data_IF_854948526742
#
_entry.id   IF_854948526742
#
_cell.length_a   1.000
_cell.length_b   1.000
_cell.length_c   1.000
_cell.angle_alpha   90.00
_cell.angle_beta   90.00
_cell.angle_gamma   90.00
#
_symmetry.space_group_name_H-M   'P 1'
#
loop_
_entity.id
_entity.type
_entity.pdbx_description
1 polymer ?
#
# COMPACT_ATOMS: atom_id res chain seq x y z
N UNK A 1 15.59 -12.33 -25.09
CA UNK A 1 14.76 -11.34 -24.85
C UNK A 1 13.33 -11.39 -25.58
N UNK A 2 12.70 -12.33 -24.76
CA UNK A 2 11.16 -12.27 -24.67
C UNK A 2 10.25 -11.15 -24.41
N UNK A 3 10.03 -10.27 -25.59
CA UNK A 3 8.75 -9.34 -25.39
C UNK A 3 7.69 -10.07 -25.59
N UNK A 4 6.64 -10.28 -24.39
CA UNK A 4 4.87 -10.73 -24.09
C UNK A 4 4.28 -9.06 -24.47
N UNK A 5 3.34 -9.07 -25.45
CA UNK A 5 2.44 -8.18 -25.56
C UNK A 5 1.30 -8.21 -24.66
N UNK A 6 0.74 -7.40 -23.52
CA UNK A 6 -0.21 -7.26 -22.73
C UNK A 6 -1.35 -7.41 -23.35
N UNK A 7 -1.57 -7.72 -24.58
CA UNK A 7 -2.96 -6.87 -25.69
C UNK A 7 -4.04 -8.83 -25.18
N UNK A 8 -3.30 -9.25 -24.53
CA UNK A 8 -3.72 -10.94 -24.55
C UNK A 8 -4.63 -10.92 -23.32
N UNK A 9 -4.87 -10.22 -22.34
CA UNK A 9 -5.27 -10.12 -21.18
C UNK A 9 -6.80 -10.20 -20.71
N UNK A 10 -7.21 -9.43 -21.81
CA UNK A 10 -8.89 -8.82 -22.23
C UNK A 10 -9.78 -10.33 -22.04
N UNK A 11 -9.94 -11.60 -21.56
CA UNK A 11 -11.04 -12.60 -21.72
C UNK A 11 -11.06 -13.12 -20.44
N UNK A 12 -10.30 -12.52 -19.03
CA UNK A 12 -10.43 -13.24 -17.62
C UNK A 12 -11.19 -12.73 -17.17
N UNK A 13 -12.58 -12.95 -17.21
CA UNK A 13 -14.05 -12.16 -16.73
C UNK A 13 -13.27 -12.21 -14.96
N UNK A 14 -13.87 -11.41 -13.74
CA UNK A 14 -13.90 -11.42 -12.68
C UNK A 14 -14.40 -13.14 -11.93
N UNK A 15 -15.00 -14.05 -12.80
CA UNK A 15 -15.05 -15.17 -11.86
C UNK A 15 -13.89 -15.97 -11.65
N UNK A 16 -13.17 -15.46 -12.52
CA UNK A 16 -11.44 -16.78 -12.22
C UNK A 16 -10.41 -15.91 -11.24
N UNK A 17 -10.67 -14.70 -10.68
CA UNK A 17 -10.49 -14.09 -9.81
C UNK A 17 -10.41 -14.32 -8.43
N UNK A 18 -11.66 -14.89 -7.93
CA UNK A 18 -11.36 -15.54 -6.62
C UNK A 18 -11.56 -17.29 -6.67
N UNK A 19 -11.92 -17.75 -8.02
CA UNK A 19 -11.43 -19.24 -7.86
C UNK A 19 -9.89 -19.20 -7.97
N UNK A 20 -9.10 -18.36 -8.26
CA UNK A 20 -7.45 -18.50 -8.12
C UNK A 20 -6.99 -18.24 -6.39
N UNK A 21 -7.25 -17.16 -6.26
CA UNK A 21 -7.46 -16.74 -4.66
C UNK A 21 -7.65 -17.58 -3.72
N UNK A 22 -8.96 -18.54 -3.93
CA UNK A 22 -9.36 -19.75 -3.14
C UNK A 22 -8.35 -21.01 -3.45
N UNK A 23 -8.18 -21.30 -4.71
CA UNK A 23 -7.68 -22.50 -4.60
C UNK A 23 -5.92 -22.58 -4.18
N UNK A 24 -5.46 -21.18 -4.17
CA UNK A 24 -4.01 -20.73 -3.71
C UNK A 24 -4.06 -20.89 -2.11
N UNK A 25 -5.15 -20.60 -1.64
CA UNK A 25 -5.50 -20.32 -0.03
C UNK A 25 -5.48 -21.73 0.49
N UNK A 26 -7.11 -22.54 -0.35
CA UNK A 26 -7.36 -24.06 0.32
C UNK A 26 -5.86 -25.33 0.28
N UNK A 27 -4.94 -24.95 -1.08
CA UNK A 27 -4.11 -26.31 -1.01
C UNK A 27 -3.03 -26.08 -0.17
N UNK A 28 -2.99 -25.15 0.17
CA UNK A 28 -1.53 -25.30 1.30
C UNK A 28 -2.33 -25.73 2.92
N UNK A 29 -3.62 -25.57 3.16
CA UNK A 29 -3.98 -25.99 4.64
C UNK A 29 -3.84 -27.90 4.67
N UNK A 30 -3.86 -28.94 3.76
CA UNK A 30 -3.86 -30.26 3.10
C UNK A 30 -2.46 -30.50 3.82
N UNK A 31 -1.74 -29.46 3.92
CA UNK A 31 -0.32 -30.02 4.17
C UNK A 31 0.93 -30.04 5.46
N UNK A 32 0.18 -29.23 6.68
CA UNK A 32 0.56 -28.37 7.68
C UNK A 32 0.24 -29.00 8.97
N UNK A 33 -0.50 -30.21 9.17
CA UNK A 33 -1.26 -31.35 9.87
C UNK A 33 0.00 -31.80 10.26
N UNK A 34 1.14 -31.69 10.90
CA UNK A 34 2.11 -31.72 11.88
C UNK A 34 3.12 -30.49 12.58
N UNK A 35 2.48 -30.79 13.83
CA UNK A 35 3.97 -30.32 14.90
C UNK A 35 4.26 -28.75 14.91
N UNK A 36 3.50 -27.77 15.25
CA UNK A 36 4.25 -26.66 16.64
C UNK A 36 3.81 -26.35 17.39
N UNK A 37 5.17 -26.20 17.94
CA UNK A 37 5.43 -25.27 19.50
C UNK A 37 5.82 -24.18 19.46
N UNK A 38 5.80 -23.15 19.94
CA UNK A 38 6.60 -21.76 19.87
C UNK A 38 7.31 -21.45 20.64
N UNK A 39 8.88 -21.50 20.40
CA UNK A 39 9.89 -20.39 21.52
C UNK A 39 10.42 -19.53 20.43
N UNK A 40 10.01 -18.39 20.60
CA UNK A 40 10.87 -16.98 20.47
C UNK A 40 11.16 -16.22 21.58
N UNK A 41 12.64 -16.49 21.24
CA UNK A 41 13.83 -15.36 22.62
C UNK A 41 14.57 -14.48 21.43
N UNK A 42 14.22 -13.30 21.04
CA UNK A 42 15.12 -12.49 20.14
C UNK A 42 16.07 -12.30 20.72
N UNK A 43 17.17 -12.35 20.83
CA UNK A 43 18.31 -11.40 21.25
C UNK A 43 19.04 -10.28 20.04
N UNK A 44 19.48 -9.47 20.91
CA UNK A 44 19.61 -8.03 20.68
C UNK A 44 21.74 -8.27 20.00
N UNK A 45 21.67 -8.39 18.96
CA UNK A 45 23.27 -8.66 18.37
C UNK A 45 23.81 -7.01 18.04
N UNK A 46 24.55 -6.26 19.09
CA UNK A 46 25.28 -5.28 18.85
C UNK A 46 26.50 -6.08 17.83
N UNK A 47 26.12 -4.73 16.70
CA UNK A 47 28.01 -5.10 15.44
C UNK A 47 28.30 -3.91 15.99
N UNK A 48 29.59 -3.84 16.42
CA UNK A 48 30.37 -2.70 16.61
C UNK A 48 31.52 -3.39 15.22
N UNK A 49 31.60 -1.87 14.65
CA UNK A 49 32.91 -2.08 13.85
C UNK A 49 33.94 -0.67 14.21
N UNK A 50 35.24 -0.99 14.19
CA UNK A 50 35.89 0.53 14.56
C UNK A 50 36.53 0.55 13.30
N UNK A 51 36.59 2.25 13.61
CA UNK A 51 37.58 2.73 12.73
C UNK A 51 37.41 4.35 12.51
N UNK A 52 37.07 5.44 12.70
CA UNK A 52 37.94 6.34 12.17
C UNK A 52 37.52 7.64 13.23
N UNK A 53 38.58 8.55 14.06
CA UNK A 53 38.30 9.56 14.98
C UNK A 53 37.70 11.00 14.15
N UNK A 54 36.92 11.86 14.52
CA UNK A 54 36.77 13.00 14.40
C UNK A 54 35.71 13.88 13.31
N UNK A 55 34.28 13.34 14.35
CA UNK A 55 33.20 14.11 13.73
C UNK A 55 32.17 13.90 14.65
N UNK A 56 31.38 14.59 15.36
CA UNK A 56 29.93 14.34 16.01
C UNK A 56 29.09 13.55 14.83
N UNK A 57 29.00 12.55 14.96
CA UNK A 57 27.88 12.19 13.87
C UNK A 57 26.53 12.05 14.82
N UNK A 58 25.73 13.03 14.89
CA UNK A 58 24.04 12.53 15.20
C UNK A 58 23.95 11.31 14.44
N UNK A 59 24.03 10.28 15.51
CA UNK A 59 23.12 9.11 15.41
C UNK A 59 21.59 9.52 15.07
N UNK A 60 21.27 9.48 13.61
CA UNK A 60 19.72 9.24 13.45
C UNK A 60 19.51 7.69 13.85
N UNK A 61 18.45 7.73 15.46
CA UNK A 61 17.97 6.48 15.66
C UNK A 61 16.92 6.59 14.43
N UNK A 62 17.31 4.96 14.06
CA UNK A 62 16.28 4.40 13.23
C UNK A 62 14.87 4.34 14.14
N UNK A 63 13.41 5.31 13.66
CA UNK A 63 13.06 5.54 13.99
C UNK A 63 11.83 4.04 14.00
N UNK A 64 12.16 2.81 14.78
CA UNK A 64 11.91 1.65 14.82
C UNK A 64 10.24 1.96 15.35
N UNK A 65 8.96 1.98 14.50
CA UNK A 65 7.69 1.63 14.86
C UNK A 65 7.43 1.47 16.53
N UNK A 66 7.09 2.64 17.50
CA UNK A 66 7.01 2.38 18.37
C UNK A 66 5.41 0.55 18.44
N UNK A 67 6.16 -0.41 19.03
CA UNK A 67 4.92 -1.27 18.80
C UNK A 67 4.29 -1.01 20.01
N UNK A 68 2.74 -0.29 19.81
CA UNK A 68 2.12 -0.17 20.76
C UNK A 68 1.59 -1.28 21.36
N UNK A 69 1.26 -1.41 22.85
CA UNK A 69 0.35 -2.78 23.27
C UNK A 69 -1.32 -2.63 23.43
N UNK A 70 -1.97 -3.13 23.25
CA UNK A 70 -3.04 -2.95 24.18
C UNK A 70 -3.66 -2.14 25.37
N UNK A 71 -2.55 -2.29 25.88
CA UNK A 71 -2.71 -1.02 27.34
C UNK A 71 -2.67 0.21 26.82
N UNK A 72 -1.38 0.39 26.18
CA UNK A 72 -1.13 1.63 26.02
C UNK A 72 -1.92 2.67 25.13
N UNK A 73 -2.53 1.47 24.31
CA UNK A 73 -3.16 1.83 23.35
C UNK A 73 -4.68 2.55 24.04
N UNK A 74 -5.27 1.73 25.19
CA UNK A 74 -6.60 1.84 26.15
C UNK A 74 -5.77 3.51 27.29
N UNK A 75 -5.18 3.54 27.46
CA UNK A 75 -4.17 4.38 27.88
C UNK A 75 -4.67 5.90 27.31
N UNK A 76 -3.69 5.56 26.07
CA UNK A 76 -3.74 7.02 25.44
C UNK A 76 -5.11 7.37 24.93
N UNK A 77 -6.16 6.63 24.85
CA UNK A 77 -7.37 7.03 24.18
C UNK A 77 -8.32 7.69 25.29
N UNK A 78 -7.41 7.48 26.59
CA UNK A 78 -8.07 8.10 27.96
C UNK A 78 -7.38 9.67 28.15
N UNK A 79 -6.15 9.49 28.01
CA UNK A 79 -5.53 10.51 28.21
C UNK A 79 -5.58 12.11 27.11
N UNK A 80 -6.00 12.01 25.79
CA UNK A 80 -6.08 12.08 25.15
C UNK A 80 -7.30 12.58 24.11
N UNK A 81 -8.44 12.53 25.72
CA UNK A 81 -9.86 12.40 24.71
C UNK A 81 -10.37 11.78 23.80
N UNK A 82 -9.96 11.04 23.18
CA UNK A 82 -10.64 10.63 22.34
C UNK A 82 -12.06 9.77 22.62
N UNK A 83 -12.72 10.32 21.26
CA UNK A 83 -14.23 9.72 21.47
C UNK A 83 -14.57 8.43 20.65
N UNK A 84 -14.28 8.69 19.66
CA UNK A 84 -14.12 7.66 18.66
C UNK A 84 -13.43 6.98 18.08
N UNK A 85 -13.21 5.82 17.86
CA UNK A 85 -11.57 4.78 16.85
C UNK A 85 -12.35 4.27 15.87
N UNK A 86 -12.11 4.86 14.86
CA UNK A 86 -12.51 3.83 13.62
C UNK A 86 -11.42 2.60 13.84
N UNK A 87 -12.30 1.50 13.44
CA UNK A 87 -11.45 -0.08 13.10
C UNK A 87 -11.79 0.45 11.63
N UNK A 88 -10.40 0.08 11.24
CA UNK A 88 -10.32 0.38 9.30
C UNK A 88 -9.78 -0.99 9.14
N UNK A 89 -10.72 -1.91 7.59
CA UNK A 89 -9.72 -2.49 7.06
C UNK A 89 -10.44 -2.51 5.42
N UNK A 90 -9.94 -2.97 4.84
CA UNK A 90 -10.15 -3.06 3.33
C UNK A 90 -10.98 -4.31 2.82
N UNK A 91 -11.96 -3.72 1.54
CA UNK A 91 -12.78 -5.19 0.95
C UNK A 91 -11.48 -5.63 -0.05
N UNK A 92 -11.70 -6.73 -0.85
CA UNK A 92 -10.89 -7.79 -1.17
C UNK A 92 -10.25 -7.34 -2.56
N UNK A 93 -11.00 -5.73 -3.33
CA UNK A 93 -10.54 -4.40 -4.31
C UNK A 93 -9.94 -3.04 -3.67
N UNK A 94 -9.68 -3.41 -2.45
CA UNK A 94 -8.71 -2.72 -1.95
C UNK A 94 -9.47 -1.30 -1.36
N UNK A 95 -11.09 -1.03 -1.20
CA UNK A 95 -11.68 0.30 -0.96
C UNK A 95 -11.45 0.09 0.47
N UNK A 96 -11.04 1.39 0.88
CA UNK A 96 -11.21 1.88 2.33
C UNK A 96 -12.59 1.14 2.93
N UNK A 97 -12.87 0.60 4.20
CA UNK A 97 -13.87 0.19 5.21
C UNK A 97 -13.63 0.36 5.95
N UNK A 98 -14.85 1.59 7.37
CA UNK A 98 -14.42 1.25 8.56
C UNK A 98 -15.93 0.95 9.60
N UNK A 99 -15.81 0.52 10.64
CA UNK A 99 -16.64 0.73 11.50
C UNK A 99 -16.02 1.72 12.80
N UNK A 100 -17.30 2.71 13.48
CA UNK A 100 -16.71 3.53 14.31
C UNK A 100 -17.21 2.68 15.88
N UNK A 101 -16.22 2.41 16.87
CA UNK A 101 -16.45 2.03 18.27
C UNK A 101 -16.27 3.21 19.06
N UNK A 102 -17.00 3.75 20.54
CA UNK A 102 -16.73 4.08 21.39
C UNK A 102 -16.03 3.66 22.05
N UNK A 103 -14.74 4.67 23.14
CA UNK A 103 -13.69 4.12 23.92
C UNK A 103 -13.99 2.87 24.88
N UNK A 104 -15.27 3.00 25.13
CA UNK A 104 -15.12 1.78 26.29
C UNK A 104 -15.71 0.63 25.24
N UNK A 105 -16.02 0.61 24.15
CA UNK A 105 -15.93 -1.03 23.29
C UNK A 105 -14.74 -1.45 22.83
N UNK A 106 -13.37 -0.51 23.53
CA UNK A 106 -12.17 -1.07 22.55
C UNK A 106 -11.57 -2.03 23.56
N UNK A 107 -11.82 -2.17 24.96
CA UNK A 107 -11.24 -3.52 25.68
C UNK A 107 -11.77 -5.06 24.58
N UNK A 108 -13.12 -5.06 24.53
CA UNK A 108 -13.74 -5.49 23.84
C UNK A 108 -13.34 -6.43 22.72
N UNK A 109 -13.05 -5.01 21.73
CA UNK A 109 -12.64 -5.17 20.22
C UNK A 109 -11.00 -6.16 20.46
N UNK A 110 -10.15 -5.58 21.08
CA UNK A 110 -8.68 -6.05 21.31
C UNK A 110 -9.00 -7.37 21.76
N UNK A 111 -9.62 -7.66 22.85
CA UNK A 111 -10.29 -9.05 23.51
C UNK A 111 -11.12 -10.25 22.37
N UNK A 112 -12.26 -9.61 21.88
CA UNK A 112 -13.14 -10.68 21.39
C UNK A 112 -13.22 -10.14 19.69
N UNK A 113 -13.00 -9.12 19.35
CA UNK A 113 -13.35 -8.52 17.76
C UNK A 113 -14.64 -7.85 18.41
N UNK A 114 -14.36 -7.31 16.73
CA UNK A 114 -16.31 -6.69 16.83
C UNK A 114 -16.71 -7.31 15.48
N UNK A 115 -17.78 -7.67 15.68
CA UNK A 115 -18.75 -8.08 14.67
C UNK A 115 -19.27 -7.11 13.42
N UNK A 116 -19.11 -7.55 12.41
CA UNK A 116 -19.68 -7.28 10.91
C UNK A 116 -20.40 -8.36 10.26
N UNK A 117 -21.23 -7.73 9.71
CA UNK A 117 -22.00 -8.08 8.38
C UNK A 117 -21.13 -8.55 7.15
N UNK A 118 -20.83 -9.40 6.72
CA UNK A 118 -19.99 -9.67 5.60
C UNK A 118 -20.53 -9.81 4.47
N UNK A 119 -21.57 -10.18 4.48
CA UNK A 119 -22.97 -9.95 3.36
C UNK A 119 -23.13 -8.74 2.37
N UNK A 120 -22.73 -7.89 3.15
CA UNK A 120 -22.71 -6.39 2.96
C UNK A 120 -21.63 -5.97 1.79
N UNK A 121 -20.55 -6.55 2.05
CA UNK A 121 -19.42 -6.22 1.57
C UNK A 121 -18.88 -7.63 0.49
N UNK A 122 -18.99 -6.90 -0.61
CA UNK A 122 -18.43 -7.20 -2.27
C UNK A 122 -17.46 -8.50 -2.12
N UNK A 123 -18.08 -9.82 -2.02
CA UNK A 123 -16.45 -10.83 -1.86
C UNK A 123 -16.00 -11.29 -0.41
N UNK A 124 -16.99 -10.70 0.62
CA UNK A 124 -16.57 -11.60 1.48
C UNK A 124 -17.46 -12.65 2.23
N UNK A 125 -18.43 -12.68 1.67
CA UNK A 125 -19.80 -13.90 1.86
C UNK A 125 -20.93 -13.87 1.70
N UNK A 126 -21.32 -14.75 2.28
CA UNK A 126 -23.13 -14.74 1.83
C UNK A 126 -24.01 -14.37 3.34
N UNK A 127 -25.17 -14.46 2.77
CA UNK A 127 -26.01 -14.32 3.70
C UNK A 127 -26.24 -15.68 4.44
N UNK A 128 -25.46 -16.43 4.34
CA UNK A 128 -25.61 -17.69 5.59
C UNK A 128 -24.62 -17.71 6.08
N UNK A 129 -23.08 -17.31 5.99
CA UNK A 129 -21.65 -17.14 6.61
C UNK A 129 -21.48 -15.62 6.85
N UNK A 130 -22.19 -15.08 7.13
CA UNK A 130 -21.94 -13.19 7.15
C UNK A 130 -21.18 -12.85 8.38
N UNK A 131 -21.03 -13.69 9.34
CA UNK A 131 -20.21 -13.23 10.64
C UNK A 131 -18.82 -13.38 10.33
N UNK A 132 -18.40 -12.23 10.48
CA UNK A 132 -16.67 -12.00 10.27
C UNK A 132 -16.36 -10.51 11.61
N UNK A 133 -14.92 -11.01 12.50
CA UNK A 133 -14.44 -10.31 13.34
C UNK A 133 -13.51 -9.20 13.11
N UNK A 134 -13.47 -8.01 13.01
CA UNK A 134 -12.43 -6.75 13.29
C UNK A 134 -11.53 -7.04 14.77
N UNK A 135 -10.51 -7.79 14.14
CA UNK A 135 -9.30 -7.15 15.50
C UNK A 135 -8.36 -6.02 15.74
N UNK A 136 -8.53 -5.20 16.17
CA UNK A 136 -7.73 -3.55 15.98
C UNK A 136 -6.22 -4.39 15.91
N UNK A 137 -5.42 -3.82 15.16
CA UNK A 137 -3.84 -3.38 15.33
C UNK A 137 -3.59 -2.27 16.23
N UNK A 138 -3.03 -2.68 17.36
CA UNK A 138 -2.79 -1.71 18.33
C UNK A 138 -1.55 -0.84 17.73
N UNK A 139 -0.50 -1.54 17.07
CA UNK A 139 0.62 -0.76 16.54
C UNK A 139 -0.13 0.41 15.39
N UNK A 140 -1.28 -0.03 15.02
CA UNK A 140 -1.45 1.16 13.57
C UNK A 140 -2.53 2.42 14.22
N UNK A 141 -1.99 2.78 15.32
CA UNK A 141 -2.72 3.46 15.81
C UNK A 141 -2.32 4.55 15.28
N UNK A 142 -3.78 6.10 14.95
CA UNK A 142 -3.26 7.06 14.60
C UNK A 142 -4.62 8.16 14.63
N UNK A 143 -4.63 8.95 15.08
CA UNK A 143 -5.05 10.41 15.12
C UNK A 143 -5.66 10.91 13.26
N UNK A 144 -6.74 10.75 13.43
CA UNK A 144 -6.89 11.99 12.06
C UNK A 144 -6.97 13.02 12.20
N UNK A 145 -5.94 14.08 11.56
CA UNK A 145 -6.11 15.31 11.87
C UNK A 145 -6.87 16.50 11.26
N UNK A 146 -7.24 16.01 10.32
CA UNK A 146 -8.45 17.11 9.80
C UNK A 146 -9.96 16.67 10.80
N UNK A 147 -10.31 15.84 11.77
CA UNK A 147 -11.15 16.06 12.97
C UNK A 147 -10.68 16.83 14.00
N UNK A 148 -11.60 17.41 14.41
CA UNK A 148 -11.44 18.57 15.71
C UNK A 148 -10.96 17.46 16.83
N UNK A 149 -9.89 18.54 17.22
CA UNK A 149 -8.85 18.78 18.54
C UNK A 149 -9.80 18.15 19.88
N UNK A 150 -11.10 19.02 19.98
CA UNK A 150 -11.92 17.96 21.26
C UNK A 150 -12.95 16.95 20.96
N UNK A 151 -12.48 15.81 21.27
CA UNK A 151 -13.49 14.62 20.56
C UNK A 151 -12.69 14.10 19.50
N UNK A 152 -11.36 14.11 19.76
CA UNK A 152 -10.35 13.36 18.57
C UNK A 152 -11.17 12.35 18.26
N UNK A 153 -10.07 11.80 16.66
CA UNK A 153 -11.10 10.40 16.30
C UNK A 153 -9.67 10.15 15.93
N UNK A 154 -9.28 8.51 16.31
CA UNK A 154 -8.40 7.97 15.81
C UNK A 154 -8.81 6.73 15.06
N UNK A 155 -7.96 6.21 14.44
CA UNK A 155 -8.32 4.97 13.95
C UNK A 155 -6.82 3.88 13.52
N UNK A 156 -7.28 2.47 13.92
CA UNK A 156 -6.88 1.33 13.85
C UNK A 156 -7.20 0.58 12.36
N UNK A 157 -5.49 0.03 11.67
CA UNK A 157 -6.35 -1.11 10.97
C UNK A 157 -6.73 -2.42 11.36
N UNK A 158 -7.38 -3.26 11.05
CA UNK A 158 -7.78 -4.44 11.46
C UNK A 158 -7.42 -5.92 10.96
N UNK A 159 -7.06 -6.59 11.01
CA UNK A 159 -6.73 -8.27 10.78
C UNK A 159 -8.75 -8.78 10.97
N UNK A 160 -9.03 -10.09 9.95
CA UNK A 160 -9.95 -10.04 10.19
C UNK A 160 -10.42 -11.35 10.13
N UNK A 161 -11.26 -12.27 10.96
CA UNK A 161 -11.14 -13.25 11.56
C UNK A 161 -12.87 -14.06 11.20
N UNK A 162 -13.12 -14.87 11.21
CA UNK A 162 -13.86 -15.88 11.55
C UNK A 162 -14.79 -16.08 12.86
N UNK A 163 -15.81 -16.63 13.17
CA UNK A 163 -16.19 -16.84 14.61
C UNK A 163 -15.12 -17.43 15.39
N UNK A 164 -14.91 -18.74 14.92
CA UNK A 164 -14.27 -19.12 16.10
C UNK A 164 -12.28 -18.94 15.79
N UNK A 165 -12.21 -17.49 15.50
CA UNK A 165 -11.09 -17.24 15.90
C UNK A 165 -10.13 -17.51 14.46
N UNK A 166 -10.57 -18.16 12.92
CA UNK A 166 -9.72 -18.55 12.51
C UNK A 166 -9.59 -17.15 11.33
N UNK A 167 -8.17 -17.10 10.84
CA UNK A 167 -8.06 -15.84 9.86
C UNK A 167 -8.91 -15.90 8.75
N UNK A 168 -9.98 -15.00 8.28
CA UNK A 168 -10.32 -14.62 6.97
C UNK A 168 -9.72 -14.43 5.95
N UNK A 169 -10.15 -15.95 5.28
CA UNK A 169 -8.63 -16.15 3.72
C UNK A 169 -8.50 -14.69 2.74
N UNK A 170 -9.50 -14.23 2.56
CA UNK A 170 -9.83 -12.76 2.07
C UNK A 170 -9.19 -11.47 2.29
N UNK A 171 -9.17 -11.25 3.92
CA UNK A 171 -8.30 -10.11 4.30
C UNK A 171 -7.12 -9.59 3.45
N UNK A 172 -7.29 -9.01 3.24
CA UNK A 172 -6.15 -8.59 2.08
C UNK A 172 -4.65 -8.42 2.62
N UNK A 173 -4.70 -7.74 4.38
CA UNK A 173 -3.74 -7.35 4.84
C UNK A 173 -3.03 -8.85 5.54
N UNK A 174 -4.09 -9.83 6.12
CA UNK A 174 -3.68 -10.94 6.31
C UNK A 174 -3.15 -11.52 4.81
N UNK A 175 -3.23 -11.31 3.87
CA UNK A 175 -2.16 -12.14 3.03
C UNK A 175 -1.25 -11.53 3.05
N UNK A 176 -1.21 -10.14 3.17
CA UNK A 176 0.69 -9.64 3.04
C UNK A 176 1.34 -10.27 4.24
N UNK A 177 0.43 -10.07 5.12
CA UNK A 177 0.95 -10.69 6.26
C UNK A 177 1.54 -11.89 6.18
N UNK A 178 0.66 -12.63 5.30
CA UNK A 178 1.60 -14.60 4.99
C UNK A 178 2.54 -14.34 3.85
N UNK A 179 2.46 -13.84 2.99
CA UNK A 179 3.89 -13.46 2.38
C UNK A 179 5.17 -12.81 3.03
N UNK A 180 4.94 -11.80 4.17
CA UNK A 180 6.49 -10.95 4.79
C UNK A 180 6.51 -12.57 5.45
N UNK A 181 5.65 -13.29 5.97
CA UNK A 181 6.28 -14.48 7.15
C UNK A 181 6.74 -15.76 6.63
N UNK A 182 6.53 -15.83 4.71
CA UNK A 182 7.07 -16.58 3.89
C UNK A 182 8.43 -16.36 3.30
N UNK A 183 8.52 -14.83 3.13
CA UNK A 183 9.48 -14.56 2.64
C UNK A 183 10.79 -14.37 3.74
N UNK A 184 10.42 -14.17 4.74
CA UNK A 184 11.26 -14.22 6.48
C UNK A 184 11.83 -15.55 6.87
N UNK A 185 11.01 -16.92 6.35
CA UNK A 185 11.12 -18.07 6.66
C UNK A 185 12.25 -18.55 5.80
N UNK A 186 12.10 -17.58 4.84
CA UNK A 186 13.29 -18.02 3.59
C UNK A 186 14.31 -17.26 3.86
N UNK A 187 14.44 -16.34 4.40
CA UNK A 187 15.76 -15.51 5.15
C UNK A 187 15.39 -13.88 4.49
N UNK A 188 14.53 -13.59 4.27
CA UNK A 188 14.30 -12.32 3.02
C UNK A 188 13.58 -11.39 3.81
N UNK A 189 14.01 -9.89 3.68
CA UNK A 189 13.06 -9.00 3.86
C UNK A 189 12.60 -7.93 2.62
N UNK A 190 11.26 -7.90 2.67
CA UNK A 190 11.15 -6.90 1.33
C UNK A 190 10.67 -5.29 2.31
N UNK A 191 11.68 -4.24 1.44
CA UNK A 191 10.95 -3.27 2.01
C UNK A 191 10.40 -2.02 0.89
N UNK A 192 9.53 -1.36 0.95
CA UNK A 192 8.38 -0.76 -0.36
C UNK A 192 8.59 0.75 -0.05
N UNK A 193 8.70 1.72 -1.41
CA UNK A 193 7.93 2.90 -1.48
C UNK A 193 7.35 2.91 -2.49
N UNK A 194 5.68 3.52 -2.09
CA UNK A 194 4.97 4.24 -3.07
C UNK A 194 5.56 5.55 -3.71
N UNK A 195 4.88 5.56 -4.68
CA UNK A 195 4.56 6.74 -5.78
C UNK A 195 3.30 6.84 -6.29
N UNK A 196 2.65 7.31 -5.66
CA UNK A 196 1.38 7.76 -6.32
C UNK A 196 0.50 8.51 -6.95
N UNK A 197 0.71 8.62 -8.32
CA UNK A 197 -0.13 9.80 -9.32
C UNK A 197 -1.39 10.07 -8.69
N UNK A 198 -2.01 11.32 -8.83
CA UNK A 198 -3.22 11.64 -8.37
C UNK A 198 -3.72 13.01 -9.58
N UNK A 199 -4.70 13.02 -9.92
CA UNK A 199 -5.65 14.35 -10.96
C UNK A 199 -6.44 15.02 -9.37
N UNK A 200 -6.26 16.50 -9.70
CA UNK A 200 -7.50 16.87 -8.95
C UNK A 200 -8.09 18.16 -9.85
N UNK A 201 -9.47 17.83 -9.75
CA UNK A 201 -10.46 18.58 -10.71
C UNK A 201 -11.47 19.14 -9.69
N UNK A 202 -12.02 20.43 -10.40
CA UNK A 202 -12.97 21.27 -10.02
C UNK A 202 -14.17 20.59 -10.14
N UNK A 203 -14.89 21.14 -8.72
CA UNK A 203 -16.46 20.67 -8.85
C UNK A 203 -17.21 21.58 -9.21
N UNK A 204 -18.50 20.68 -9.37
CA UNK A 204 -19.63 21.64 -10.49
C UNK A 204 -20.21 22.15 -9.07
N UNK A 205 -21.64 23.28 -9.84
CA UNK A 205 -22.35 24.27 -8.52
C UNK A 205 -23.02 22.86 -7.83
N UNK A 206 -23.19 21.69 -8.02
CA UNK A 206 -23.76 21.04 -6.90
C UNK A 206 -22.68 20.60 -5.94
N UNK A 207 -21.46 20.46 -6.46
CA UNK A 207 -20.17 19.64 -5.47
C UNK A 207 -19.99 18.61 -6.34
N UNK A 208 -20.14 18.23 -7.08
CA UNK A 208 -20.17 17.06 -7.74
C UNK A 208 -18.52 17.26 -8.70
N UNK A 209 -17.77 16.22 -8.91
CA UNK A 209 -16.65 15.99 -9.14
C UNK A 209 -16.62 15.82 -11.43
N UNK A 210 -15.87 17.20 -11.53
CA UNK A 210 -16.17 17.50 -12.97
C UNK A 210 -14.61 16.60 -13.45
N UNK A 211 -14.41 16.66 -14.88
CA UNK A 211 -13.15 16.39 -15.69
C UNK A 211 -12.28 17.56 -16.00
N UNK A 212 -12.67 18.97 -15.33
CA UNK A 212 -12.11 19.92 -15.53
C UNK A 212 -10.88 19.77 -14.48
N UNK A 213 -9.89 19.62 -15.31
CA UNK A 213 -8.36 19.99 -14.08
C UNK A 213 -8.02 21.15 -13.33
N UNK A 214 -7.45 21.16 -12.10
CA UNK A 214 -7.30 22.54 -11.01
C UNK A 214 -6.67 23.61 -11.96
N UNK A 215 -5.69 23.09 -12.62
CA UNK A 215 -4.75 24.06 -13.03
C UNK A 215 -4.42 23.83 -14.60
N UNK A 216 -3.44 24.08 -15.40
CA UNK A 216 -3.50 23.83 -16.92
C UNK A 216 -1.69 23.33 -16.73
N UNK A 217 -0.99 23.59 -15.43
CA UNK A 217 0.19 23.25 -15.35
C UNK A 217 1.09 22.23 -16.28
N UNK A 218 2.16 22.11 -16.34
CA UNK A 218 3.40 20.84 -16.76
C UNK A 218 4.32 20.49 -15.56
N UNK A 219 5.31 19.43 -16.10
CA UNK A 219 6.10 18.98 -15.10
C UNK A 219 6.94 19.64 -14.09
N UNK A 220 6.85 20.07 -13.28
CA UNK A 220 7.62 20.55 -11.96
C UNK A 220 7.09 22.13 -12.47
N UNK A 221 6.33 22.79 -13.25
CA UNK A 221 5.89 24.06 -12.94
C UNK A 221 5.81 24.55 -11.47
N UNK A 222 6.08 26.23 -11.43
CA UNK A 222 5.71 26.43 -10.12
C UNK A 222 4.70 27.30 -10.40
N UNK A 223 4.02 27.56 -9.29
CA UNK A 223 2.77 28.99 -8.55
C UNK A 223 3.41 30.14 -9.73
N UNK A 224 2.49 31.09 -10.33
CA UNK A 224 0.77 30.75 -10.23
C UNK A 224 0.38 29.75 -11.21
N UNK A 225 1.42 29.54 -12.20
CA UNK A 225 0.55 27.92 -13.00
C UNK A 225 0.12 26.56 -12.50
N UNK A 226 1.30 26.63 -11.14
CA UNK A 226 0.61 25.07 -10.41
C UNK A 226 0.01 25.94 -9.28
N UNK A 227 -1.72 25.56 -9.60
CA UNK A 227 -2.23 25.89 -8.72
C UNK A 227 -2.51 25.10 -7.53
N UNK A 228 -2.29 23.79 -7.72
CA UNK A 228 -2.03 22.55 -6.73
C UNK A 228 -0.96 22.85 -5.74
N UNK A 229 0.22 23.29 -5.82
CA UNK A 229 0.50 23.48 -4.89
C UNK A 229 0.69 23.78 -3.09
N UNK A 230 -0.76 24.77 -2.72
CA UNK A 230 -0.96 24.63 -1.78
C UNK A 230 -1.84 23.48 -0.94
N UNK A 231 -2.61 22.80 -2.09
CA UNK A 231 -3.10 21.67 -1.44
C UNK A 231 -2.38 20.42 -1.31
N UNK A 232 -1.15 20.39 -2.23
CA UNK A 232 0.08 19.32 -2.10
C UNK A 232 0.63 19.58 -0.71
N UNK A 233 0.78 21.05 -0.50
CA UNK A 233 1.60 21.10 1.07
C UNK A 233 0.77 20.98 1.81
N UNK A 234 -0.59 21.05 1.94
CA UNK A 234 -1.42 20.69 3.42
C UNK A 234 -1.45 19.05 3.11
N UNK A 235 -1.67 18.24 2.12
CA UNK A 235 -1.47 17.11 2.50
C UNK A 235 -0.04 16.51 2.69
N UNK A 236 0.71 17.09 2.53
CA UNK A 236 2.74 16.70 2.99
C UNK A 236 2.10 17.12 4.37
N UNK A 237 2.12 18.23 5.15
CA UNK A 237 2.34 18.47 6.33
C UNK A 237 1.21 17.69 7.52
N UNK A 238 -0.03 17.47 6.73
CA UNK A 238 -1.47 16.27 6.80
C UNK A 238 -0.19 14.72 7.71
N UNK A 239 0.45 14.15 6.09
CA UNK A 239 1.12 12.57 6.14
C UNK A 239 2.05 12.85 7.34
N UNK A 240 2.59 13.82 7.58
CA UNK A 240 3.50 14.03 8.80
C UNK A 240 3.42 14.42 9.86
N UNK A 241 2.15 14.87 9.93
CA UNK A 241 1.05 14.90 11.39
C UNK A 241 0.91 13.22 11.60
N UNK A 242 0.39 12.54 10.90
CA UNK A 242 0.42 11.03 10.56
C UNK A 242 1.79 10.23 10.85
N UNK A 243 2.70 10.80 10.84
CA UNK A 243 4.23 9.18 10.80
C UNK A 243 4.70 9.30 9.33
N UNK A 244 3.69 9.58 8.25
CA UNK A 244 3.92 9.42 6.95
C UNK A 244 5.16 10.40 6.38
N UNK A 245 6.24 10.31 6.45
CA UNK A 245 7.52 11.00 6.08
C UNK A 245 7.12 11.73 4.53
N UNK A 246 6.92 12.66 4.13
CA UNK A 246 7.15 12.81 2.76
C UNK A 246 8.47 13.20 2.00
N UNK A 247 9.31 13.11 0.87
CA UNK A 247 10.05 13.04 0.59
C UNK A 247 9.99 14.36 -0.54
N UNK A 248 9.07 13.76 -1.44
CA UNK A 248 8.87 14.88 -2.69
C UNK A 248 7.69 15.09 -3.06
N UNK A 249 7.17 16.49 -3.93
CA UNK A 249 6.00 16.87 -4.52
C UNK A 249 6.38 17.79 -5.22
N UNK A 250 5.33 17.85 -6.34
CA UNK A 250 5.67 18.31 -7.16
C UNK A 250 3.90 18.25 -8.69
N UNK A 251 3.91 18.93 -9.39
CA UNK A 251 3.17 18.61 -10.15
C UNK A 251 3.61 18.11 -11.52
N UNK A 252 3.01 16.98 -11.97
CA UNK A 252 3.59 16.39 -12.89
C UNK A 252 3.00 16.46 -14.41
N UNK A 253 2.96 15.79 -15.65
CA UNK A 253 3.07 16.32 -17.16
C UNK A 253 1.50 16.49 -17.21
N UNK A 254 0.66 15.75 -16.85
CA UNK A 254 -0.92 16.43 -16.80
C UNK A 254 -1.37 17.15 -16.27
N UNK A 255 -2.46 18.29 -16.91
CA UNK A 255 -2.98 19.50 -16.24
C UNK A 255 -3.74 18.95 -14.92
N UNK A 256 -3.43 19.23 -13.86
CA UNK A 256 -4.18 19.12 -12.57
C UNK A 256 -3.68 17.75 -12.17
N UNK A 257 -2.51 17.27 -12.66
CA UNK A 257 -1.53 15.77 -12.10
C UNK A 257 -1.35 16.17 -11.27
N UNK A 258 -0.65 15.58 -10.30
CA UNK A 258 0.52 15.61 -8.89
C UNK A 258 0.81 14.47 -8.54
N UNK A 259 1.68 14.52 -7.69
CA UNK A 259 2.39 13.17 -6.90
C UNK A 259 3.24 13.85 -6.16
N UNK A 260 3.03 12.89 -5.29
CA UNK A 260 3.57 13.01 -3.99
C UNK A 260 4.65 11.86 -3.35
N UNK A 261 5.81 11.93 -3.48
CA UNK A 261 6.30 10.82 -2.63
C UNK A 261 6.61 10.68 -1.17
N UNK A 262 6.82 9.34 -0.76
CA UNK A 262 6.80 9.28 1.08
C UNK A 262 8.05 8.10 1.01
N UNK A 263 8.80 8.07 2.44
CA UNK A 263 9.50 7.32 2.51
C UNK A 263 9.45 5.59 3.01
N UNK A 264 10.20 5.54 1.94
CA UNK A 264 9.59 3.66 2.35
C UNK A 264 10.21 2.95 3.70
N UNK A 265 8.80 1.55 3.80
CA UNK A 265 8.95 1.09 5.05
C UNK A 265 9.12 -0.57 4.66
N UNK A 266 8.94 -0.87 5.69
CA UNK A 266 8.68 -2.52 5.47
C UNK A 266 7.29 -2.34 5.03
N UNK A 267 7.27 -4.37 4.71
CA UNK A 267 5.97 -4.03 3.54
C UNK A 267 4.42 -4.08 4.04
N UNK A 268 4.51 -3.90 5.08
CA UNK A 268 3.11 -3.86 6.47
C UNK A 268 3.07 -2.54 5.78
N UNK A 269 3.85 -1.74 6.81
CA UNK A 269 3.63 -0.56 7.03
C UNK A 269 3.32 0.27 5.50
N UNK A 270 4.43 0.30 4.81
CA UNK A 270 4.43 0.68 3.31
C UNK A 270 2.33 0.40 2.79
N UNK A 271 2.14 -0.82 2.82
CA UNK A 271 0.70 -0.76 1.99
C UNK A 271 -0.17 0.08 3.11
N UNK A 272 -0.54 -0.26 4.43
CA UNK A 272 -0.36 0.71 5.50
C UNK A 272 -0.69 2.20 4.69
N UNK A 273 0.52 2.65 4.85
CA UNK A 273 1.10 4.15 4.25
C UNK A 273 0.19 4.49 2.88
N UNK A 274 0.31 3.73 1.93
CA UNK A 274 -0.45 3.64 0.70
C UNK A 274 -2.03 3.79 0.82
N UNK A 275 -3.04 3.27 1.77
CA UNK A 275 -3.99 3.24 2.04
C UNK A 275 -4.62 4.69 2.70
N UNK A 276 -3.72 5.14 3.48
CA UNK A 276 -3.62 6.14 4.41
C UNK A 276 -3.64 7.56 3.31
N UNK A 277 -2.17 7.37 2.44
CA UNK A 277 -2.03 8.26 1.56
C UNK A 277 -3.30 8.74 0.94
N UNK A 278 -4.09 7.93 0.18
CA UNK A 278 -5.22 7.55 -0.78
C UNK A 278 -6.12 8.41 -0.10
N UNK A 279 -6.25 8.24 1.27
CA UNK A 279 -7.58 8.78 2.26
C UNK A 279 -7.36 10.09 2.30
N UNK A 280 -5.98 10.21 3.31
CA UNK A 280 -5.54 11.69 3.06
C UNK A 280 -5.70 12.79 1.59
N UNK A 281 -4.93 12.40 0.74
CA UNK A 281 -5.66 13.27 -0.32
C UNK A 281 -6.69 13.26 -0.80
N UNK A 282 -7.42 12.65 -1.04
CA UNK A 282 -8.63 12.52 -1.13
C UNK A 282 -9.88 13.33 0.08
N UNK A 283 -9.20 13.23 1.34
CA UNK A 283 -9.97 14.43 2.31
C UNK A 283 -9.60 15.96 2.43
N UNK A 284 -7.99 16.10 2.21
CA UNK A 284 -7.92 17.33 1.97
C UNK A 284 -8.34 18.04 0.45
N UNK A 285 -8.07 17.20 -0.48
CA UNK A 285 -8.90 17.88 -1.90
C UNK A 285 -10.01 18.33 -1.48
N UNK A 286 -10.83 17.47 -0.84
CA UNK A 286 -12.49 18.17 -0.76
C UNK A 286 -12.82 19.18 0.10
N UNK A 287 -11.57 19.12 1.63
CA UNK A 287 -11.63 20.46 2.12
C UNK A 287 -11.11 21.50 1.42
N UNK A 288 -10.23 21.67 0.37
CA UNK A 288 -10.04 22.78 -0.74
C UNK A 288 -11.17 23.05 -1.88
N UNK A 289 -12.22 22.01 -1.86
CA UNK A 289 -13.31 22.46 -2.56
C UNK A 289 -12.85 21.83 -4.04
N UNK A 290 -12.34 20.57 -3.89
CA UNK A 290 -11.77 19.97 -5.32
C UNK A 290 -11.64 18.26 -5.17
N UNK A 291 -12.17 17.57 -6.15
CA UNK A 291 -12.19 16.07 -6.10
C UNK A 291 -10.64 15.00 -6.80
N UNK A 292 -10.20 14.76 -5.68
CA UNK A 292 -8.79 13.87 -6.36
C UNK A 292 -9.36 12.42 -7.23
N UNK A 293 -8.92 12.11 -7.75
CA UNK A 293 -9.21 11.39 -8.66
C UNK A 293 -7.48 10.03 -9.31
N UNK A 294 -7.55 9.10 -8.77
CA UNK A 294 -6.91 8.30 -8.59
C UNK A 294 -7.08 7.13 -9.83
N UNK A 295 -7.75 7.26 -10.89
CA UNK A 295 -8.19 6.16 -11.56
C UNK A 295 -6.89 6.32 -12.91
N UNK A 296 -6.90 5.26 -13.36
CA UNK A 296 -5.97 5.07 -14.41
C UNK A 296 -5.59 5.86 -15.44
N UNK A 297 -6.67 6.30 -16.11
CA UNK A 297 -6.47 7.04 -17.20
C UNK A 297 -7.77 8.30 -17.04
N UNK A 298 -8.02 9.08 -16.18
CA UNK A 298 -8.47 10.15 -15.93
C UNK A 298 -9.25 10.96 -17.18
N UNK A 299 -8.00 11.34 -17.94
CA UNK A 299 -8.14 12.44 -19.36
C UNK A 299 -7.84 11.60 -20.21
N UNK A 300 -8.26 11.29 -21.13
CA UNK A 300 -7.83 10.37 -22.29
C UNK A 300 -6.40 10.26 -22.86
N UNK A 301 -6.26 12.21 -23.24
CA UNK A 301 -4.98 12.46 -24.30
C UNK A 301 -3.98 12.91 -22.90
N UNK A 302 -4.21 12.48 -22.03
CA UNK A 302 -3.07 13.33 -20.93
C UNK A 302 -2.47 11.82 -20.03
N UNK A 303 -0.97 11.77 -19.47
CA UNK A 303 -0.74 10.62 -18.52
C UNK A 303 -1.85 10.13 -17.76
N UNK A 304 -1.55 8.98 -17.44
CA UNK A 304 -2.36 7.71 -16.70
C UNK A 304 -1.78 8.73 -15.49
N UNK A 305 -2.51 7.92 -14.33
CA UNK A 305 -2.01 7.82 -13.00
C UNK A 305 -1.52 6.44 -12.46
N UNK A 306 0.20 6.49 -12.24
CA UNK A 306 0.86 5.32 -12.01
C UNK A 306 0.52 5.36 -10.43
N UNK A 307 0.83 3.90 -10.22
CA UNK A 307 1.29 3.71 -9.04
C UNK A 307 2.61 2.42 -8.56
N UNK A 308 3.98 3.57 -8.71
CA UNK A 308 5.03 2.80 -8.71
C UNK A 308 5.72 2.24 -7.34
N UNK A 309 5.88 1.26 -8.10
CA UNK A 309 6.60 0.70 -6.65
C UNK A 309 7.71 0.23 -6.37
N UNK A 310 8.70 0.75 -5.62
CA UNK A 310 9.83 1.06 -5.42
C UNK A 310 10.23 -0.62 -4.34
N UNK A 311 11.31 -0.84 -5.04
CA UNK A 311 11.33 -2.76 -3.91
C UNK A 311 13.03 -2.55 -3.59
N UNK A 312 12.99 -3.06 -2.25
CA UNK A 312 14.58 -3.40 -1.61
C UNK A 312 14.24 -4.63 -1.14
N UNK A 313 15.03 -5.32 -1.31
CA UNK A 313 15.20 -6.61 -0.78
C UNK A 313 16.60 -6.99 -0.05
N UNK A 314 16.11 -7.41 1.43
CA UNK A 314 17.48 -7.82 2.01
C UNK A 314 17.58 -9.55 2.20
N UNK A 315 18.58 -10.12 2.13
CA UNK A 315 18.75 -11.67 2.93
C UNK A 315 20.11 -12.13 2.30
N UNK A 316 19.95 -13.21 1.99
CA UNK A 316 21.37 -14.13 1.78
C UNK A 316 21.18 -13.85 0.25
N UNK A 317 22.53 -13.58 -0.34
CA UNK A 317 23.13 -14.01 -1.83
C UNK A 317 23.27 -12.49 -2.38
N UNK A 318 24.65 -12.59 -2.90
CA UNK A 318 25.00 -10.96 -4.19
C UNK A 318 24.03 -10.98 -4.99
N UNK A 319 23.25 -11.86 -5.70
CA UNK A 319 22.53 -11.41 -6.63
C UNK A 319 21.22 -11.11 -6.28
N UNK A 320 20.18 -11.35 -5.00
CA UNK A 320 18.79 -11.23 -4.69
C UNK A 320 18.29 -10.20 -5.02
N UNK A 321 18.76 -9.13 -5.85
CA UNK A 321 18.01 -8.29 -6.35
C UNK A 321 17.72 -9.04 -7.88
N UNK A 322 18.49 -9.18 -8.71
CA UNK A 322 18.50 -10.00 -9.92
C UNK A 322 17.72 -10.52 -9.98
N UNK A 323 17.54 -12.41 -8.99
CA UNK A 323 16.82 -13.56 -8.50
C UNK A 323 14.93 -12.56 -8.37
N UNK A 324 15.17 -11.86 -7.83
CA UNK A 324 14.05 -10.86 -7.47
C UNK A 324 13.10 -10.61 -8.11
N UNK A 325 14.01 -9.77 -9.40
CA UNK A 325 13.42 -9.10 -10.38
C UNK A 325 13.13 -10.06 -11.96
N UNK A 326 13.91 -11.00 -11.90
CA UNK A 326 13.93 -12.52 -12.81
C UNK A 326 12.21 -13.22 -12.42
N UNK A 327 11.81 -13.37 -11.18
CA UNK A 327 10.91 -13.97 -10.44
C UNK A 327 9.48 -12.87 -10.86
N UNK A 328 9.77 -11.87 -10.98
CA UNK A 328 8.94 -10.84 -10.75
C UNK A 328 8.48 -10.41 -12.72
N UNK A 329 9.16 -10.65 -13.40
CA UNK A 329 9.16 -10.57 -14.52
C UNK A 329 8.46 -11.52 -15.34
N UNK A 330 8.58 -12.61 -14.93
CA UNK A 330 8.38 -14.16 -14.88
C UNK A 330 7.00 -14.29 -14.94
N UNK A 331 6.74 -13.84 -13.63
CA UNK A 331 5.25 -13.89 -12.98
C UNK A 331 4.29 -12.98 -13.43
N UNK A 332 4.54 -11.73 -14.11
CA UNK A 332 4.16 -10.76 -14.49
C UNK A 332 2.54 -10.93 -15.54
N UNK A 333 3.10 -12.03 -15.86
CA UNK A 333 1.61 -12.45 -17.16
C UNK A 333 0.27 -12.40 -15.84
N UNK A 334 0.28 -13.38 -15.08
CA UNK A 334 -0.42 -13.79 -13.76
C UNK A 334 -0.66 -13.06 -13.00
N UNK A 335 0.34 -12.24 -12.26
CA UNK A 335 0.16 -10.77 -11.44
C UNK A 335 -0.77 -9.11 -12.02
N UNK A 336 -0.36 -9.34 -13.16
CA UNK A 336 -0.72 -8.01 -13.70
C UNK A 336 -2.58 -7.80 -13.93
N UNK A 337 -3.16 -8.71 -13.53
CA UNK A 337 -4.86 -8.24 -13.21
C UNK A 337 -4.84 -7.82 -12.39
N UNK A 338 -4.55 -7.93 -10.93
CA UNK A 338 -4.16 -7.95 -9.97
C UNK A 338 -3.26 -6.45 -9.26
N UNK A 339 -2.65 -5.89 -10.19
CA UNK A 339 -1.62 -4.60 -10.51
C UNK A 339 -2.24 -3.68 -11.24
N UNK A 340 -3.17 -4.11 -12.19
CA UNK A 340 -3.64 -3.40 -12.90
C UNK A 340 -5.74 -4.17 -13.32
N UNK A 341 -6.47 -3.86 -12.17
CA UNK A 341 -7.37 -4.80 -12.33
C UNK A 341 -8.84 -4.21 -12.88
N UNK A 342 -8.54 -2.41 -13.47
CA UNK A 342 -9.65 -2.31 -14.47
C UNK A 342 -9.43 -2.14 -15.95
N UNK A 343 -10.66 -2.17 -16.40
CA UNK A 343 -10.67 -1.67 -17.85
C UNK A 343 -9.91 -0.34 -18.22
N UNK A 344 -9.75 0.77 -17.37
CA UNK A 344 -9.35 1.88 -17.47
C UNK A 344 -7.55 1.22 -17.66
N UNK A 345 -7.17 0.58 -15.99
CA UNK A 345 -5.85 0.18 -16.68
C UNK A 345 -5.30 -0.28 -17.60
N UNK A 346 -5.86 -1.01 -18.26
CA UNK A 346 -5.18 -1.41 -19.86
C UNK A 346 -5.66 0.03 -21.02
N UNK A 347 -5.90 1.13 -20.71
CA UNK A 347 -6.36 2.13 -21.56
C UNK A 347 -4.93 3.05 -21.16
N UNK A 348 -4.40 2.65 -19.76
CA UNK A 348 -3.14 3.58 -19.38
C UNK A 348 -1.91 2.60 -20.16
N UNK A 349 -1.74 1.18 -19.59
CA UNK A 349 -0.33 1.02 -20.25
C UNK A 349 -0.35 0.69 -21.56
N UNK A 350 0.84 1.23 -22.15
CA UNK A 350 1.43 1.80 -23.88
C UNK A 350 0.94 2.90 -23.93
N UNK A 351 0.45 3.58 -22.97
CA UNK A 351 -0.15 5.50 -23.55
C UNK A 351 1.08 5.95 -22.66
N UNK A 352 1.74 7.28 -23.10
CA UNK A 352 2.89 7.94 -22.21
C UNK A 352 4.20 7.28 -22.21
N UNK A 353 4.38 7.29 -20.92
CA UNK A 353 5.43 6.69 -20.09
C UNK A 353 5.28 5.73 -19.46
N UNK A 354 3.56 4.72 -19.37
CA UNK A 354 3.28 3.71 -19.01
C UNK A 354 4.11 2.62 -19.87
N UNK A 355 4.79 1.55 -19.56
CA UNK A 355 4.76 0.35 -19.94
C UNK A 355 3.90 -0.54 -20.72
N UNK A 356 4.23 -0.59 -22.26
CA UNK A 356 3.87 -1.84 -22.92
C UNK A 356 4.20 -2.78 -23.07
N UNK A 357 5.28 -3.45 -22.59
CA UNK A 357 6.19 -4.74 -22.57
C UNK A 357 6.48 -5.17 -21.30
N UNK A 358 6.53 -6.23 -20.95
CA UNK A 358 7.27 -7.17 -19.88
C UNK A 358 8.97 -6.82 -20.15
N UNK A 359 9.28 -5.92 -19.49
CA UNK A 359 10.92 -5.13 -19.98
C UNK A 359 11.73 -4.67 -18.65
N UNK A 360 12.69 -4.74 -18.68
CA UNK A 360 13.21 -4.32 -17.62
C UNK A 360 15.14 -3.14 -17.93
N UNK A 361 15.00 -2.25 -18.04
CA UNK A 361 16.70 -1.67 -17.97
C UNK A 361 16.84 -0.79 -16.54
N UNK A 362 18.44 -0.28 -16.76
CA UNK A 362 18.60 0.73 -16.44
C UNK A 362 17.87 2.01 -16.81
N UNK A 363 17.48 3.29 -15.90
CA UNK A 363 17.27 4.78 -16.50
C UNK A 363 16.35 4.81 -17.43
N UNK A 364 16.09 3.67 -18.21
CA UNK A 364 14.62 4.12 -18.92
C UNK A 364 12.94 3.95 -18.45
N UNK A 365 11.92 4.96 -18.60
CA UNK A 365 11.14 4.97 -17.87
C UNK A 365 10.37 4.48 -18.37
N UNK A 366 9.81 3.90 -19.87
CA UNK A 366 9.08 3.38 -20.74
C UNK A 366 9.48 1.50 -19.63
N UNK A 367 9.98 1.18 -19.33
CA UNK A 367 10.02 -0.55 -18.95
C UNK A 367 9.52 -0.54 -17.77
N UNK A 368 8.73 -1.81 -17.96
CA UNK A 368 8.20 -2.24 -16.81
C UNK A 368 8.67 -2.30 -15.33
N UNK A 369 10.02 -2.33 -15.55
CA UNK A 369 11.12 -2.63 -14.03
C UNK A 369 12.16 -1.37 -14.44
N UNK A 370 11.95 -0.01 -13.93
CA UNK A 370 13.17 0.64 -14.02
C UNK A 370 14.43 0.49 -12.73
N UNK A 371 15.69 0.59 -12.97
CA UNK A 371 16.20 0.38 -11.95
C UNK A 371 17.02 1.69 -11.66
N UNK A 372 16.55 2.41 -10.98
CA UNK A 372 17.06 4.00 -11.16
C UNK A 372 18.49 4.08 -10.60
N UNK A 373 19.28 5.42 -11.44
CA UNK A 373 20.43 5.61 -10.73
C UNK A 373 20.51 5.79 -9.37
N UNK A 374 21.09 4.97 -8.24
CA UNK A 374 21.48 5.29 -6.91
C UNK A 374 22.51 4.30 -6.24
N UNK A 375 23.16 5.16 -5.30
CA UNK A 375 24.31 4.55 -4.45
C UNK A 375 24.05 4.37 -3.02
N UNK A 376 24.67 3.46 -2.59
CA UNK A 376 24.09 2.47 -1.48
C UNK A 376 22.83 2.27 -0.70
N UNK A 377 22.29 2.38 0.08
CA UNK A 377 21.19 2.08 1.09
C UNK A 377 19.62 2.39 -0.21
N UNK A 378 20.34 3.18 -0.70
CA UNK A 378 18.80 3.70 -1.91
C UNK A 378 19.00 2.74 -3.39
N UNK A 379 19.79 2.08 -3.75
CA UNK A 379 19.39 0.91 -4.18
C UNK A 379 18.41 0.39 -4.42
N UNK A 380 17.20 0.05 -5.54
CA UNK A 380 16.30 -0.31 -5.64
C UNK A 380 15.78 -0.67 -7.15
N UNK A 381 14.56 -1.48 -6.98
CA UNK A 381 13.83 -1.71 -8.38
C UNK A 381 12.45 -1.37 -8.03
N UNK A 382 12.01 -0.34 -9.47
CA UNK A 382 10.72 0.71 -9.32
C UNK A 382 9.72 -0.42 -10.39
N UNK A 383 9.25 -0.89 -9.93
CA UNK A 383 8.04 -1.75 -11.11
C UNK A 383 7.08 -0.50 -11.13
N UNK A 384 6.50 -0.35 -12.21
CA UNK A 384 5.85 1.16 -13.02
C UNK A 384 5.00 0.49 -13.37
N UNK A 385 4.01 -0.56 -14.01
CA UNK A 385 3.32 -1.32 -14.90
C UNK A 385 2.14 -1.31 -13.45
N UNK A 386 1.21 -1.03 -11.90
CA UNK A 386 0.49 -0.97 -11.54
C UNK A 386 0.47 0.44 -11.41
N UNK A 387 -1.15 0.63 -11.67
CA UNK A 387 -1.83 1.71 -11.02
C UNK A 387 -2.53 2.05 -9.88
N UNK A 388 -2.80 3.28 -9.43
CA UNK A 388 -3.88 3.10 -8.32
C UNK A 388 -5.09 2.66 -7.91
N UNK A 389 -5.66 1.70 -9.02
CA UNK A 389 -6.69 1.15 -8.09
C UNK A 389 -6.45 -0.48 -7.80
N UNK A 390 -4.96 -0.71 -7.84
CA UNK A 390 -4.40 -2.02 -7.55
C UNK A 390 -4.42 -1.88 -5.72
N UNK A 391 -4.99 -3.05 -5.05
CA UNK A 391 -5.21 -3.27 -3.42
C UNK A 391 -3.20 -3.09 -3.60
N UNK A 392 -3.26 -2.01 -2.14
CA UNK A 392 -1.53 -2.52 -1.76
C UNK A 392 -1.27 -3.50 -1.36
N UNK A 393 -1.81 -4.18 -0.57
CA UNK A 393 -2.16 -5.38 0.30
C UNK A 393 -1.75 -6.69 -0.92
N UNK A 394 -2.39 -6.50 -1.43
CA UNK A 394 -2.17 -8.02 -2.50
C UNK A 394 -0.96 -7.86 -3.40
N UNK A 395 -0.72 -6.43 -4.09
CA UNK A 395 0.07 -5.71 -5.01
C UNK A 395 1.50 -6.14 -4.58
N UNK A 396 1.86 -5.98 -3.06
CA UNK A 396 2.78 -5.79 -2.49
C UNK A 396 3.33 -7.41 -2.11
N UNK A 397 2.18 -8.77 -1.39
CA UNK A 397 1.89 -10.13 -1.41
C UNK A 397 2.61 -10.55 -2.51
N UNK A 398 1.96 -10.05 -3.98
CA UNK A 398 2.02 -11.22 -5.12
C UNK A 398 3.69 -10.81 -5.66
N UNK A 399 4.07 -9.18 -5.28
CA UNK A 399 5.55 -9.26 -5.72
C UNK A 399 6.35 -9.75 -4.45
N UNK A 400 6.13 -10.27 -3.42
CA UNK A 400 7.17 -10.85 -2.79
C UNK A 400 7.21 -12.38 -2.60
N UNK A 401 5.93 -13.03 -3.30
CA UNK A 401 5.85 -14.22 -3.57
C UNK A 401 6.64 -14.25 -5.27
N UNK A 402 6.47 -13.83 -5.73
CA UNK A 402 7.11 -13.65 -7.64
C UNK A 402 8.00 -13.44 -7.49
N UNK A 403 8.69 -12.49 -6.39
CA UNK A 403 9.97 -12.33 -6.27
C UNK A 403 10.81 -13.63 -5.86
N UNK A 404 10.16 -14.25 -4.67
CA UNK A 404 11.32 -15.72 -4.14
C UNK A 404 11.13 -16.89 -5.17
N UNK A 405 10.17 -16.92 -5.78
CA UNK A 405 10.21 -17.74 -7.24
C UNK A 405 11.66 -17.93 -8.12
N UNK A 406 11.81 -16.83 -8.34
CA UNK A 406 12.93 -16.23 -9.21
C UNK A 406 14.68 -17.25 -8.68
N UNK A 407 14.58 -17.50 -7.22
CA UNK A 407 15.32 -18.82 -6.95
C UNK A 407 15.74 -20.18 -7.69
N UNK A 408 14.30 -20.70 -7.99
CA UNK A 408 14.48 -21.97 -8.55
C UNK A 408 14.85 -22.28 -9.73
N UNK A 409 15.43 -21.21 -10.35
CA UNK A 409 15.56 -21.60 -12.09
C UNK A 409 16.88 -20.69 -12.43
N UNK A 410 17.94 -20.33 -11.71
CA UNK A 410 18.80 -19.66 -12.14
C UNK A 410 20.02 -20.60 -11.69
#
# INVERSE_FOLDING_TARGET
MLQQDFSFVNILHKKYLFLWLYCQVSNEDLLLKKQWKPRCKYAIVNIFHPGFPGTPHLQKKAVFPMEYTPQEVMQYIQEEDVKFIRLAFCDCFGRPKNISIMPQELERAFRYGIALDASAIAGFGDEVHSDLFLHPDPATIMVLPWRPEHGRVVRMFCTITHPDGTLFPLDSRGILKRAIADAANAGYTFAFGSELEFYLFQLDENGQPTKIPYDQASYMDVAPEDKCENVRREICLTLEQMGIQPESSHHEEGPGQNEIDFRYSDALSAADNAHTFCTVVKTIAARNGLAADFSPKPLPEHPGSGFHINISVQGPGENRMQHMLAGILNRMPEITLFLNPTEQSYRRLGSHKAPKFISWSNDNRSMLVRIPAAHGEYRRAELRSPDCTANPYLAFALVIWAGQIGRAHV
#
